data_IF_978984876622
#
_entry.id   IF_978984876622
#
_cell.length_a   1.000
_cell.length_b   1.000
_cell.length_c   1.000
_cell.angle_alpha   90.00
_cell.angle_beta   90.00
_cell.angle_gamma   90.00
#
_symmetry.space_group_name_H-M   'P 1'
#
loop_
_entity.id
_entity.type
_entity.pdbx_description
1 polymer ?
#
# COMPACT_ATOMS: atom_id res chain seq x y z
N UNK A 1 10.68 -1.93 14.05
CA UNK A 1 11.30 -1.62 12.49
C UNK A 1 11.33 -0.04 12.59
N UNK A 2 12.39 0.47 12.43
CA UNK A 2 12.73 1.73 12.93
C UNK A 2 12.95 2.46 10.76
N UNK A 3 13.30 3.78 11.25
CA UNK A 3 13.38 4.40 10.16
C UNK A 3 14.54 4.82 9.23
N UNK A 4 15.66 3.50 10.03
CA UNK A 4 16.76 2.66 9.14
C UNK A 4 16.44 2.40 7.82
N UNK A 5 15.06 1.52 8.06
CA UNK A 5 14.63 0.04 7.11
C UNK A 5 14.12 0.73 5.95
N UNK A 6 14.52 0.77 4.51
CA UNK A 6 14.25 1.47 3.51
C UNK A 6 12.84 0.62 3.25
N UNK A 7 12.93 -0.66 3.72
CA UNK A 7 11.72 -1.46 2.95
C UNK A 7 10.42 -1.50 3.93
N UNK A 8 10.79 -0.88 5.28
CA UNK A 8 9.40 -0.29 6.09
C UNK A 8 8.40 0.85 5.56
N UNK A 9 7.31 1.24 6.09
CA UNK A 9 6.68 2.13 5.61
C UNK A 9 7.65 3.41 5.85
N UNK A 10 8.27 3.06 7.61
CA UNK A 10 8.82 4.69 8.01
C UNK A 10 9.88 4.85 7.42
N UNK A 11 10.61 4.05 6.90
CA UNK A 11 12.18 4.01 6.07
C UNK A 11 11.81 5.14 4.69
N UNK A 12 10.22 4.29 4.23
CA UNK A 12 10.22 5.20 2.62
C UNK A 12 9.71 6.54 3.43
N UNK A 13 8.78 6.64 3.87
CA UNK A 13 8.83 8.21 4.53
C UNK A 13 9.51 8.98 5.05
N UNK A 14 11.27 8.71 5.50
CA UNK A 14 12.05 9.19 5.71
C UNK A 14 13.22 9.51 4.47
N UNK A 15 13.03 8.80 3.53
CA UNK A 15 13.61 8.56 2.37
C UNK A 15 12.79 9.43 1.25
N UNK A 16 11.88 9.71 1.34
CA UNK A 16 10.55 10.46 0.18
C UNK A 16 10.62 9.28 -0.71
N UNK A 17 10.80 8.02 -0.92
CA UNK A 17 10.62 7.24 -1.87
C UNK A 17 9.14 5.94 -1.38
N UNK A 18 8.73 5.80 -2.45
CA UNK A 18 7.63 5.03 -2.74
C UNK A 18 7.75 3.73 -2.87
N UNK A 19 6.65 3.13 -2.49
CA UNK A 19 6.99 1.44 -3.00
C UNK A 19 5.77 0.41 -2.47
N UNK A 20 5.99 -1.10 -2.41
CA UNK A 20 5.17 -2.11 -1.82
C UNK A 20 4.25 -1.35 -0.54
N UNK A 21 5.50 -1.27 0.47
CA UNK A 21 5.10 -0.63 2.08
C UNK A 21 4.54 0.80 2.26
N UNK A 22 4.78 1.62 1.20
CA UNK A 22 4.22 3.49 0.96
C UNK A 22 4.09 3.68 -0.63
N UNK A 23 2.03 2.87 -0.68
CA UNK A 23 1.81 3.20 -1.95
C UNK A 23 1.48 4.60 -2.06
N UNK A 24 1.18 4.79 -3.41
CA UNK A 24 0.79 6.38 -3.95
C UNK A 24 -1.03 6.29 -3.76
N UNK A 25 -1.27 7.58 -3.66
CA UNK A 25 -2.67 7.35 -4.11
C UNK A 25 -3.17 6.73 -5.38
N UNK A 26 -2.93 6.90 -6.39
CA UNK A 26 -3.35 5.77 -7.77
C UNK A 26 -3.34 4.67 -6.93
N UNK A 27 -2.25 3.81 -6.42
CA UNK A 27 -2.44 2.77 -6.05
C UNK A 27 -3.15 2.29 -5.03
N UNK A 28 -3.79 3.28 -3.92
CA UNK A 28 -4.75 3.02 -3.21
C UNK A 28 -5.76 2.55 -4.09
N UNK A 29 -6.21 3.89 -4.54
CA UNK A 29 -7.36 4.06 -5.51
C UNK A 29 -7.86 2.38 -6.22
N UNK A 30 -6.75 2.06 -6.88
CA UNK A 30 -6.85 0.60 -7.23
C UNK A 30 -7.18 -0.36 -6.74
N UNK A 31 -5.63 -0.80 -5.37
CA UNK A 31 -6.20 -1.69 -4.18
C UNK A 31 -7.79 -1.65 -3.74
N UNK A 32 -8.80 0.08 -3.33
CA UNK A 32 -9.38 -0.34 -3.10
C UNK A 32 -10.79 -1.17 -3.97
N UNK A 33 -10.56 -0.73 -5.05
CA UNK A 33 -11.17 -1.27 -6.18
C UNK A 33 -11.18 -2.67 -6.31
N UNK A 34 -10.27 -2.89 -6.52
CA UNK A 34 -9.76 -4.71 -6.12
C UNK A 34 -10.14 -5.36 -5.00
N UNK A 35 -10.19 -5.32 -3.93
CA UNK A 35 -10.85 -5.22 -2.98
C UNK A 35 -12.31 -5.19 -2.59
N UNK A 36 -13.03 -4.45 -3.41
CA UNK A 36 -14.37 -3.56 -3.32
C UNK A 36 -14.98 -5.33 -4.34
N UNK A 37 -14.22 -5.67 -5.30
CA UNK A 37 -14.94 -6.84 -6.15
C UNK A 37 -14.78 -8.20 -5.60
N UNK A 38 -13.18 -8.10 -5.12
CA UNK A 38 -13.22 -9.36 -4.42
C UNK A 38 -14.36 -9.88 -3.18
N UNK A 39 -14.60 -9.03 -2.46
CA UNK A 39 -15.74 -9.00 -1.25
C UNK A 39 -17.03 -9.76 -2.58
N UNK A 40 -17.17 -8.68 -3.39
CA UNK A 40 -18.27 -9.26 -4.10
C UNK A 40 -18.31 -10.59 -4.39
N UNK A 41 -17.16 -10.84 -5.06
CA UNK A 41 -17.31 -12.47 -5.61
C UNK A 41 -16.77 -13.34 -4.20
N UNK A 42 -16.81 -12.93 -3.04
CA UNK A 42 -17.12 -13.78 -2.03
C UNK A 42 -18.22 -14.35 -1.45
N UNK A 43 -19.21 -12.76 -1.62
CA UNK A 43 -20.34 -13.24 -0.88
C UNK A 43 -21.28 -12.93 -1.92
N UNK A 44 -21.11 -14.41 -2.81
CA UNK A 44 -22.10 -15.04 -3.89
C UNK A 44 -21.68 -16.24 -3.40
#
# INVERSE_FOLDING_TARGET
MGRGDKRSKKGKIKSGSYGKSRLTQRNIAKAKVKAKKKKRLKSF
#
